data_IF_535626778908
#
_entry.id   IF_535626778908
#
_cell.length_a   1.000
_cell.length_b   1.000
_cell.length_c   1.000
_cell.angle_alpha   90.00
_cell.angle_beta   90.00
_cell.angle_gamma   90.00
#
_symmetry.space_group_name_H-M   'P 1'
#
loop_
_entity.id
_entity.type
_entity.pdbx_description
1 polymer ?
#
# COMPACT_ATOMS: atom_id res chain seq x y z
N UNK A 1 22.53 1.38 5.71
CA UNK A 1 21.49 2.38 6.09
C UNK A 1 20.37 1.22 5.86
N UNK A 2 19.74 1.29 7.10
CA UNK A 2 18.75 0.20 7.90
C UNK A 2 17.42 0.84 8.04
N UNK A 3 16.66 0.25 6.91
CA UNK A 3 14.97 0.74 6.60
C UNK A 3 14.12 0.61 7.90
N UNK A 4 13.19 1.23 8.33
CA UNK A 4 12.79 0.89 9.36
C UNK A 4 11.17 -0.10 9.59
N UNK A 5 10.93 -0.63 7.75
CA UNK A 5 9.97 -1.42 7.68
C UNK A 5 10.89 -2.81 7.63
N UNK A 6 12.46 -3.19 7.27
CA UNK A 6 13.16 -3.87 7.36
C UNK A 6 12.95 -4.34 9.13
N UNK A 7 13.50 -2.99 9.70
CA UNK A 7 13.60 -3.07 11.21
C UNK A 7 11.81 -4.11 11.72
N UNK A 8 10.85 -3.04 11.35
CA UNK A 8 9.40 -4.19 11.60
C UNK A 8 9.13 -5.17 11.48
N UNK A 9 9.55 -5.62 10.32
CA UNK A 9 9.68 -6.76 9.36
C UNK A 9 10.82 -7.65 9.93
N UNK A 10 11.81 -7.91 10.34
CA UNK A 10 13.25 -8.33 10.55
C UNK A 10 12.60 -10.01 10.91
N UNK A 11 11.57 -9.72 12.22
CA UNK A 11 10.98 -10.77 13.27
C UNK A 11 10.28 -11.81 12.05
N UNK A 12 9.50 -11.05 11.27
CA UNK A 12 8.48 -11.36 10.16
C UNK A 12 9.37 -11.86 9.08
N UNK A 13 9.67 -11.28 8.54
CA UNK A 13 10.80 -12.21 7.51
C UNK A 13 11.72 -13.64 7.86
N UNK A 14 11.94 -13.26 9.32
CA UNK A 14 13.35 -13.93 9.92
C UNK A 14 11.89 -15.66 10.19
N UNK A 15 11.00 -14.88 10.71
CA UNK A 15 9.85 -15.89 10.75
C UNK A 15 9.18 -16.93 9.56
N UNK A 16 9.54 -15.99 8.65
CA UNK A 16 8.99 -16.46 7.23
C UNK A 16 9.97 -17.41 7.02
N UNK A 17 11.06 -17.26 6.82
CA UNK A 17 12.21 -17.88 6.48
C UNK A 17 12.39 -18.85 7.86
N UNK A 18 12.22 -19.12 8.42
CA UNK A 18 12.49 -20.58 9.64
C UNK A 18 11.15 -21.59 9.26
N UNK A 19 9.76 -21.07 8.97
CA UNK A 19 8.31 -21.40 8.65
C UNK A 19 9.28 -21.99 7.19
N UNK A 20 9.38 -21.59 6.45
CA UNK A 20 9.94 -22.13 5.03
C UNK A 20 10.93 -23.52 5.41
N UNK A 21 11.88 -23.16 5.90
CA UNK A 21 12.67 -24.20 6.04
C UNK A 21 12.45 -25.54 6.73
N UNK A 22 11.49 -25.01 8.24
CA UNK A 22 10.82 -26.20 8.40
C UNK A 22 9.74 -27.03 7.80
N UNK A 23 8.79 -26.58 7.08
CA UNK A 23 8.21 -26.82 6.28
C UNK A 23 8.80 -27.71 5.56
N UNK A 24 10.12 -27.55 4.50
CA UNK A 24 10.72 -28.06 3.44
C UNK A 24 11.09 -29.59 4.38
N UNK A 25 11.97 -29.28 5.43
CA UNK A 25 12.74 -30.25 6.51
C UNK A 25 10.96 -31.42 6.49
N UNK A 26 9.99 -31.08 7.23
CA UNK A 26 9.19 -32.01 7.46
C UNK A 26 8.53 -32.59 6.70
N UNK A 27 8.81 -31.83 5.34
CA UNK A 27 8.05 -32.48 4.18
C UNK A 27 8.76 -33.83 3.55
N UNK A 28 9.94 -34.04 4.05
CA UNK A 28 10.84 -34.33 3.17
C UNK A 28 11.72 -34.07 1.90
N UNK A 29 11.85 -32.75 2.19
CA UNK A 29 12.65 -31.88 1.37
C UNK A 29 11.70 -31.39 -0.24
N UNK A 30 9.82 -31.44 0.29
CA UNK A 30 9.10 -30.64 -0.82
C UNK A 30 9.46 -29.12 -0.48
N UNK A 31 9.29 -28.45 -1.56
CA UNK A 31 9.08 -27.41 -1.75
C UNK A 31 7.92 -27.13 -1.25
N UNK A 32 6.86 -25.50 -0.92
CA UNK A 32 6.03 -25.32 -0.18
C UNK A 32 5.31 -24.16 -1.45
N UNK A 33 4.34 -23.98 -1.24
CA UNK A 33 3.30 -23.44 -2.36
C UNK A 33 3.23 -22.48 -1.32
N UNK A 34 3.66 -20.82 -1.78
CA UNK A 34 2.81 -20.06 -0.66
C UNK A 34 1.57 -18.81 -1.67
N UNK A 35 0.23 -18.68 -0.74
CA UNK A 35 -0.68 -18.31 -0.93
C UNK A 35 -0.81 -16.76 -0.23
N UNK A 36 -0.66 -15.74 -1.15
CA UNK A 36 -0.96 -14.67 -0.62
C UNK A 36 -1.88 -13.96 -0.90
N UNK A 37 -2.54 -12.93 -0.51
CA UNK A 37 -3.51 -11.92 -0.31
C UNK A 37 -3.65 -10.14 -0.29
N UNK A 38 -3.81 -9.56 -1.53
CA UNK A 38 -4.38 -8.44 -0.98
C UNK A 38 -2.58 -7.92 -0.78
N UNK A 39 -2.28 -7.35 -0.08
CA UNK A 39 -1.18 -6.48 0.14
C UNK A 39 0.05 -7.34 0.79
N UNK A 40 -0.79 -8.55 1.71
CA UNK A 40 0.33 -9.58 1.34
C UNK A 40 1.53 -10.32 0.61
N UNK A 41 0.96 -10.12 -1.06
CA UNK A 41 1.86 -9.62 -1.69
C UNK A 41 2.54 -9.05 -2.10
N UNK A 42 2.71 -7.96 -1.80
CA UNK A 42 3.80 -6.95 -1.26
C UNK A 42 5.03 -7.12 -0.43
N UNK A 43 4.34 -8.23 0.33
CA UNK A 43 5.25 -8.73 1.19
C UNK A 43 6.05 -9.77 0.89
N UNK A 44 5.19 -10.64 0.14
CA UNK A 44 5.81 -11.59 -0.31
C UNK A 44 6.77 -11.37 -1.31
N UNK A 45 6.32 -10.63 -2.09
CA UNK A 45 7.40 -9.81 -3.21
C UNK A 45 8.77 -9.06 -2.53
N UNK A 46 8.51 -8.62 -1.63
CA UNK A 46 9.88 -8.08 -0.46
C UNK A 46 10.57 -8.80 0.15
N UNK A 47 9.98 -9.80 0.56
CA UNK A 47 10.64 -11.06 1.22
C UNK A 47 11.61 -11.74 0.00
N UNK A 48 10.88 -12.08 -1.16
CA UNK A 48 11.16 -12.73 -2.06
C UNK A 48 12.86 -11.39 -2.93
N UNK A 49 12.70 -10.62 -2.69
CA UNK A 49 13.96 -9.71 -3.33
C UNK A 49 15.12 -9.60 -2.38
N UNK A 50 14.45 -9.90 -1.09
CA UNK A 50 15.56 -9.68 -0.06
C UNK A 50 16.03 -11.06 0.18
N UNK A 51 15.64 -12.11 -0.40
CA UNK A 51 16.22 -13.50 0.15
C UNK A 51 15.98 -14.27 -0.84
N UNK A 52 16.36 -13.81 -2.21
CA UNK A 52 16.05 -14.58 -2.95
C UNK A 52 16.75 -16.33 -3.36
N UNK A 53 18.13 -16.69 -2.86
CA UNK A 53 18.27 -17.96 -2.93
C UNK A 53 17.24 -18.71 -1.73
N UNK A 54 16.78 -18.30 -0.57
CA UNK A 54 15.68 -18.92 0.43
C UNK A 54 14.38 -18.92 -0.74
N UNK A 55 13.95 -18.55 -1.27
CA UNK A 55 12.98 -18.58 -1.69
C UNK A 55 13.01 -19.38 -3.08
N UNK A 56 13.84 -18.98 -4.02
CA UNK A 56 14.00 -20.62 -4.87
C UNK A 56 14.33 -21.80 -4.32
N UNK A 57 14.96 -22.12 -3.11
CA UNK A 57 15.45 -22.80 -2.53
C UNK A 57 14.27 -23.87 -1.89
N UNK A 58 12.90 -23.36 -1.26
CA UNK A 58 12.07 -23.71 -0.47
C UNK A 58 10.97 -23.62 -1.36
N UNK A 59 10.56 -22.65 -2.33
CA UNK A 59 9.06 -21.85 -2.57
C UNK A 59 9.32 -22.96 -3.87
N UNK A 60 7.96 -23.44 -4.59
CA UNK A 60 6.98 -24.19 -5.98
C UNK A 60 6.82 -23.00 -6.82
N UNK A 61 5.63 -23.00 -5.88
CA UNK A 61 4.64 -22.06 -6.47
C UNK A 61 4.32 -20.34 -5.47
N UNK A 62 4.35 -19.64 -6.42
CA UNK A 62 3.44 -18.43 -5.40
C UNK A 62 2.12 -18.02 -5.76
N UNK A 63 1.18 -18.31 -5.35
CA UNK A 63 -0.35 -17.68 -6.09
C UNK A 63 -0.83 -16.48 -5.10
N UNK A 64 -0.78 -15.22 -6.30
CA UNK A 64 -1.33 -13.93 -5.75
C UNK A 64 -2.91 -14.25 -5.94
N UNK A 65 -3.63 -13.34 -5.02
CA UNK A 65 -5.01 -13.08 -5.09
C UNK A 65 -5.32 -11.57 -4.49
N UNK A 66 -5.47 -10.84 -5.98
CA UNK A 66 -5.91 -9.69 -5.40
C UNK A 66 -5.00 -8.86 -5.00
N UNK A 67 -3.96 -8.80 -5.13
CA UNK A 67 -2.70 -8.74 -4.81
C UNK A 67 -2.12 -7.09 -5.70
N UNK A 68 -2.48 -5.46 -5.11
CA UNK A 68 -2.27 -4.17 -5.24
C UNK A 68 -0.77 -4.38 -5.62
N UNK A 69 0.17 -4.81 -6.90
CA UNK A 69 1.41 -4.58 -7.07
C UNK A 69 1.91 -3.50 -7.74
N UNK A 70 0.56 -2.72 -8.56
CA UNK A 70 0.87 -1.21 -8.70
C UNK A 70 0.14 -0.12 -7.47
N UNK A 71 0.22 -0.34 -6.71
CA UNK A 71 -0.99 0.25 -5.87
C UNK A 71 -2.60 0.18 -6.02
N UNK A 72 -3.27 0.97 -5.31
CA UNK A 72 -4.91 0.79 -5.19
C UNK A 72 -5.21 2.42 -5.05
N UNK A 73 -5.19 3.49 -6.54
CA UNK A 73 -5.10 4.43 -6.60
C UNK A 73 -7.05 5.14 -5.62
N UNK A 74 -7.82 4.61 -6.61
CA UNK A 74 -8.81 5.54 -5.94
C UNK A 74 -9.03 4.87 -4.26
N UNK A 75 -8.87 4.12 -3.81
CA UNK A 75 -9.26 3.75 -2.17
C UNK A 75 -7.94 4.40 -1.09
N UNK A 76 -6.82 4.33 -1.98
CA UNK A 76 -5.56 5.08 -1.28
C UNK A 76 -5.41 6.44 -1.23
N UNK A 77 -5.56 7.17 -2.09
CA UNK A 77 -5.65 8.40 -2.26
C UNK A 77 -6.92 8.99 -1.71
N UNK A 78 -8.18 8.42 -1.35
CA UNK A 78 -9.66 8.63 -1.27
C UNK A 78 -8.97 8.29 0.81
N UNK A 79 -8.70 7.64 0.71
CA UNK A 79 -8.55 7.26 2.34
C UNK A 79 -6.97 8.26 2.87
N UNK A 80 -6.25 8.84 2.25
CA UNK A 80 -5.29 9.80 2.73
C UNK A 80 -6.13 11.76 2.78
N UNK A 81 -7.17 11.69 2.10
CA UNK A 81 -7.70 12.71 1.83
C UNK A 81 -9.01 13.42 3.02
N UNK A 82 -9.98 11.89 2.69
CA UNK A 82 -11.57 12.28 3.35
C UNK A 82 -11.60 11.00 4.27
N UNK A 83 -10.69 9.71 4.15
CA UNK A 83 -10.37 8.56 5.02
C UNK A 83 -11.49 7.56 4.38
N UNK A 84 -12.03 6.71 4.62
CA UNK A 84 -11.84 5.23 4.56
C UNK A 84 -13.26 4.67 5.65
N UNK A 85 -14.65 4.62 4.62
CA UNK A 85 -15.85 3.57 5.65
C UNK A 85 -16.04 2.47 4.53
N UNK A 86 -15.11 1.09 5.36
CA UNK A 86 -15.27 -0.07 5.05
C UNK A 86 -16.14 -0.41 4.95
N UNK A 87 -17.75 -0.06 4.90
CA UNK A 87 -19.16 -0.76 5.40
C UNK A 87 -19.92 -0.47 3.95
N UNK A 88 -19.66 -1.58 3.40
CA UNK A 88 -20.83 -2.04 2.55
C UNK A 88 -20.02 -3.71 2.39
N UNK A 89 -20.63 -4.39 3.19
CA UNK A 89 -20.18 -6.28 3.14
C UNK A 89 -19.60 -6.94 4.73
N UNK A 90 -19.16 -6.19 5.75
CA UNK A 90 -19.59 -6.74 7.24
C UNK A 90 -20.15 -5.80 7.85
N UNK A 91 -21.97 -6.58 8.38
CA UNK A 91 -22.99 -5.98 8.96
C UNK A 91 -21.83 -5.70 10.28
N UNK A 92 -22.45 -4.10 10.84
CA UNK A 92 -22.44 -3.51 11.90
C UNK A 92 -21.88 -3.71 12.87
N UNK A 93 -20.94 -4.20 13.09
CA UNK A 93 -19.58 -4.72 14.13
C UNK A 93 -18.44 -3.40 14.16
N UNK A 94 -18.18 -2.73 13.05
CA UNK A 94 -17.01 -1.88 13.24
C UNK A 94 -17.59 -0.29 12.59
N UNK A 95 -18.75 0.30 13.86
CA UNK A 95 -18.74 1.72 13.76
C UNK A 95 -17.71 2.35 14.13
N UNK A 96 -16.65 2.52 13.46
CA UNK A 96 -15.45 3.41 13.65
C UNK A 96 -15.76 4.72 12.41
N UNK A 97 -16.10 6.26 13.39
CA UNK A 97 -16.57 7.05 12.00
C UNK A 97 -15.88 7.49 10.53
N UNK A 98 -15.66 7.75 9.64
CA UNK A 98 -14.40 8.13 8.46
C UNK A 98 -13.59 8.86 9.09
N UNK A 99 -13.96 9.73 9.42
CA UNK A 99 -12.60 10.45 10.00
C UNK A 99 -11.97 10.17 11.05
N UNK A 100 -12.30 8.96 12.04
CA UNK A 100 -11.39 8.42 13.00
C UNK A 100 -10.70 7.66 12.68
N UNK A 101 -11.49 6.56 11.51
CA UNK A 101 -10.44 5.50 10.27
C UNK A 101 -9.34 6.79 9.79
N UNK A 102 -9.76 7.82 9.10
CA UNK A 102 -8.99 8.58 8.17
C UNK A 102 -7.41 8.91 9.11
N UNK A 103 -8.01 9.35 10.81
CA UNK A 103 -6.67 9.70 11.53
C UNK A 103 -5.90 8.59 11.92
N UNK A 104 -6.30 7.24 11.73
CA UNK A 104 -5.39 6.04 11.79
C UNK A 104 -4.84 6.03 10.99
N UNK A 105 -5.63 6.05 9.69
CA UNK A 105 -4.83 5.41 8.15
C UNK A 105 -3.92 6.46 7.39
N UNK A 106 -3.58 7.78 8.10
CA UNK A 106 -3.01 8.99 7.37
C UNK A 106 -1.21 8.25 8.45
N UNK A 107 -1.46 7.86 9.24
CA UNK A 107 0.05 7.61 10.19
C UNK A 107 0.07 5.72 9.55
N UNK A 108 -0.04 5.23 8.90
CA UNK A 108 -0.52 3.82 8.44
C UNK A 108 0.63 3.49 7.34
N UNK A 109 1.88 2.99 7.86
CA UNK A 109 2.32 2.59 6.35
C UNK A 109 2.25 2.31 4.83
N UNK A 110 1.28 0.79 5.78
CA UNK A 110 0.23 0.67 4.12
C UNK A 110 -0.35 1.05 3.20
N UNK A 111 -1.15 1.99 4.24
CA UNK A 111 -1.46 3.11 2.87
C UNK A 111 -0.59 4.13 1.97
N UNK A 112 1.01 4.34 2.33
CA UNK A 112 1.89 5.08 1.65
C UNK A 112 2.50 4.13 0.80
N UNK A 113 2.47 2.34 1.21
CA UNK A 113 2.74 1.24 0.21
C UNK A 113 1.93 1.03 -0.45
N UNK A 114 0.59 1.10 -0.67
CA UNK A 114 -0.10 1.56 -1.34
C UNK A 114 -0.54 2.33 -2.29
N UNK A 115 -0.02 3.23 -2.65
CA UNK A 115 -0.16 4.47 -3.41
C UNK A 115 0.12 4.06 -4.58
N UNK A 116 -0.47 5.07 -5.98
CA UNK A 116 -0.32 4.37 -7.23
C UNK A 116 1.19 4.34 -7.15
N UNK A 117 1.84 3.58 -8.47
CA UNK A 117 2.94 3.51 -8.76
C UNK A 117 3.29 4.65 -9.96
N UNK A 118 4.42 5.81 -9.52
CA UNK A 118 4.96 6.89 -10.58
C UNK A 118 5.43 6.14 -11.66
N UNK A 119 5.40 5.27 -11.33
CA UNK A 119 6.65 4.59 -12.44
C UNK A 119 5.97 3.51 -13.52
N UNK A 120 5.00 3.20 -12.86
CA UNK A 120 4.29 2.15 -13.65
C UNK A 120 3.70 2.62 -15.23
N UNK A 121 3.60 2.29 -16.05
CA UNK A 121 2.77 2.50 -17.27
C UNK A 121 1.51 2.10 -17.43
N UNK A 122 0.95 2.96 -17.04
CA UNK A 122 -0.63 2.71 -16.23
C UNK A 122 -1.09 3.26 -18.30
N UNK A 123 -2.20 2.22 -18.47
CA UNK A 123 -2.89 2.50 -19.74
C UNK A 123 -3.52 3.96 -19.78
N UNK A 124 -3.96 4.34 -18.61
CA UNK A 124 -4.84 5.52 -18.28
C UNK A 124 -4.36 5.97 -17.26
N UNK A 125 -3.68 7.17 -16.99
CA UNK A 125 -3.21 7.26 -15.37
C UNK A 125 -3.98 7.39 -14.10
N UNK A 126 -4.01 7.07 -12.90
CA UNK A 126 -5.12 7.79 -12.03
C UNK A 126 -5.00 9.01 -12.40
N UNK A 127 -6.32 9.67 -11.31
CA UNK A 127 -5.93 11.12 -11.54
C UNK A 127 -7.18 11.42 -9.91
N UNK A 128 -6.34 12.42 -9.21
CA UNK A 128 -7.52 13.41 -8.20
C UNK A 128 -7.81 14.70 -8.74
N UNK A 129 -9.43 14.68 -8.69
CA UNK A 129 -9.87 15.88 -9.10
C UNK A 129 -10.43 17.05 -7.84
N UNK A 130 -9.71 18.16 -7.69
CA UNK A 130 -10.21 18.96 -6.61
C UNK A 130 -10.43 20.27 -6.93
N UNK A 131 -11.76 20.63 -6.84
CA UNK A 131 -12.34 21.78 -6.93
C UNK A 131 -11.27 23.09 -6.31
N UNK A 132 -10.71 23.84 -6.47
CA UNK A 132 -9.96 24.60 -5.85
C UNK A 132 -10.49 26.40 -5.92
N UNK A 133 -10.73 26.99 -4.92
CA UNK A 133 -10.37 28.63 -5.10
C UNK A 133 -9.11 29.26 -5.66
N UNK A 134 -9.40 29.83 -6.30
CA UNK A 134 -8.13 30.35 -6.66
C UNK A 134 -8.04 31.59 -6.31
N UNK A 135 -7.27 32.35 -5.43
CA UNK A 135 -6.82 33.37 -5.12
C UNK A 135 -6.94 34.59 -6.25
N UNK A 136 -5.98 34.59 -7.33
CA UNK A 136 -5.19 35.21 -7.77
C UNK A 136 -6.44 35.68 -8.74
N UNK A 137 -7.66 35.02 -8.81
CA UNK A 137 -8.94 35.11 -9.74
C UNK A 137 -10.06 35.32 -8.64
N UNK A 138 -9.98 36.54 -7.99
CA UNK A 138 -11.46 36.69 -7.03
C UNK A 138 -11.77 35.33 -6.50
N UNK A 139 -11.44 34.19 -6.27
CA UNK A 139 -11.84 33.23 -5.37
C UNK A 139 -12.85 32.34 -5.90
N UNK A 140 -12.66 32.39 -7.44
CA UNK A 140 -13.13 31.49 -8.76
C UNK A 140 -12.97 30.26 -8.31
N UNK A 141 -13.69 29.11 -8.58
CA UNK A 141 -13.59 28.43 -8.47
C UNK A 141 -13.10 27.38 -9.50
N UNK A 142 -12.30 26.47 -9.74
CA UNK A 142 -11.55 25.81 -10.64
C UNK A 142 -10.90 24.51 -10.62
N UNK A 143 -11.55 23.70 -11.67
CA UNK A 143 -10.95 22.24 -11.34
C UNK A 143 -9.49 21.84 -11.65
N UNK A 144 -8.70 21.46 -10.67
CA UNK A 144 -7.25 20.77 -10.41
C UNK A 144 -7.52 19.30 -10.57
N UNK A 145 -6.43 18.98 -11.81
CA UNK A 145 -6.17 17.96 -11.59
C UNK A 145 -4.73 17.59 -10.92
N UNK A 146 -4.43 16.18 -10.13
CA UNK A 146 -3.31 16.07 -10.10
C UNK A 146 -3.32 13.92 -10.22
N UNK A 147 -1.61 14.55 -11.31
CA UNK A 147 -1.33 12.75 -11.39
C UNK A 147 -0.66 12.01 -10.12
N UNK A 148 -0.73 10.85 -9.89
CA UNK A 148 0.74 9.86 -9.20
C UNK A 148 1.66 10.82 -8.79
N UNK A 149 2.26 11.69 -9.20
CA UNK A 149 3.81 12.09 -8.50
C UNK A 149 3.18 13.79 -8.49
N UNK A 150 2.36 14.52 -8.43
CA UNK A 150 1.79 15.47 -8.22
C UNK A 150 0.75 15.32 -6.67
N UNK A 151 0.46 14.21 -6.59
CA UNK A 151 -0.22 14.09 -5.30
C UNK A 151 0.19 14.19 -3.96
N UNK A 152 1.14 14.18 -4.14
CA UNK A 152 2.13 14.35 -2.61
C UNK A 152 1.82 15.97 -2.32
N UNK A 153 2.12 16.55 -2.92
CA UNK A 153 1.52 18.43 -2.85
C UNK A 153 0.69 18.64 -2.47
N UNK A 154 -0.42 17.96 -2.85
CA UNK A 154 -2.07 17.70 -2.25
C UNK A 154 -2.16 16.94 -1.13
N UNK A 155 -1.50 16.20 -0.94
CA UNK A 155 -1.96 15.80 0.36
C UNK A 155 -0.90 16.23 1.54
N UNK A 156 0.13 17.09 1.31
CA UNK A 156 1.20 17.74 2.60
C UNK A 156 -0.26 18.70 2.82
N UNK A 157 -0.61 19.76 1.50
CA UNK A 157 -1.33 20.70 1.83
C UNK A 157 -2.68 20.46 2.59
N UNK A 158 -3.23 19.53 2.17
CA UNK A 158 -4.79 19.04 2.70
C UNK A 158 -4.56 18.19 4.20
N UNK A 159 -3.41 17.76 4.62
CA UNK A 159 -3.32 17.49 5.82
C UNK A 159 -2.19 18.39 6.88
N UNK A 160 -1.97 19.49 6.64
CA UNK A 160 -1.18 20.28 6.60
C UNK A 160 -1.60 20.88 8.34
N UNK A 161 -3.25 21.00 8.14
CA UNK A 161 -3.69 21.40 9.55
C UNK A 161 -4.60 20.52 9.96
N UNK A 162 -4.21 19.05 9.74
CA UNK A 162 -4.83 17.85 10.29
C UNK A 162 -4.77 17.60 11.84
N UNK A 163 -5.51 17.11 12.49
CA UNK A 163 -5.66 17.21 14.03
C UNK A 163 -6.06 16.23 14.37
N UNK A 164 -5.70 15.60 15.95
CA UNK A 164 -6.52 14.62 16.86
C UNK A 164 -6.18 15.20 18.15
N UNK A 165 -7.85 15.27 18.74
CA UNK A 165 -7.96 15.77 20.32
C UNK A 165 -7.94 13.91 20.78
N UNK A 166 -7.14 14.17 21.65
CA UNK A 166 -6.78 12.74 22.48
C UNK A 166 -6.51 13.14 23.77
N UNK A 167 -7.19 12.17 25.25
CA UNK A 167 -7.20 13.00 26.82
C UNK A 167 -6.78 14.60 26.51
N UNK A 168 -7.69 15.74 26.14
CA UNK A 168 -7.43 17.18 25.85
C UNK A 168 -5.72 17.38 25.13
N UNK A 169 -4.78 16.42 24.97
CA UNK A 169 -4.33 16.85 23.86
C UNK A 169 -4.31 16.75 22.58
N UNK A 170 -3.69 17.96 21.82
CA UNK A 170 -3.53 17.88 20.25
C UNK A 170 -2.75 17.37 19.76
N UNK A 171 -2.90 16.22 18.88
CA UNK A 171 -1.87 15.56 18.19
C UNK A 171 -2.19 16.06 16.85
N UNK A 172 -0.70 16.64 16.15
CA UNK A 172 -0.62 16.89 14.33
C UNK A 172 -0.57 15.65 13.73
N UNK A 173 -1.15 15.42 12.86
CA UNK A 173 -1.16 14.21 12.06
C UNK A 173 -1.06 14.68 10.74
N UNK A 174 0.06 15.44 10.25
CA UNK A 174 -0.03 16.04 9.15
C UNK A 174 0.45 14.45 7.89
N UNK A 175 0.86 15.17 6.29
CA UNK A 175 1.07 13.93 5.87
C UNK A 175 2.15 13.30 6.11
N UNK A 176 2.51 12.40 6.38
CA UNK A 176 3.79 11.93 6.78
C UNK A 176 5.43 11.95 5.71
N UNK A 177 5.88 12.55 5.53
CA UNK A 177 6.87 12.79 4.14
C UNK A 177 7.71 11.59 5.03
N UNK A 178 8.19 11.12 6.27
CA UNK A 178 8.38 9.66 6.68
C UNK A 178 8.50 8.31 6.26
N UNK A 179 7.23 8.45 6.62
CA UNK A 179 6.55 7.24 5.91
C UNK A 179 6.44 7.03 4.46
N UNK A 180 6.34 8.25 3.55
CA UNK A 180 6.09 8.86 2.69
C UNK A 180 7.61 8.26 1.87
N UNK A 181 8.88 8.44 2.28
CA UNK A 181 10.14 8.34 2.07
C UNK A 181 10.15 6.31 2.32
N UNK A 182 9.97 5.94 2.59
CA UNK A 182 10.22 4.32 3.17
C UNK A 182 9.36 4.08 2.51
N UNK A 183 7.84 4.12 2.04
CA UNK A 183 7.23 3.31 1.50
C UNK A 183 8.04 3.70 -0.69
N UNK A 184 8.72 4.70 -1.02
CA UNK A 184 9.50 5.00 -2.02
C UNK A 184 10.31 3.79 -2.13
N UNK A 185 11.42 3.83 -0.93
CA UNK A 185 12.18 2.86 -1.00
C UNK A 185 11.66 1.61 -1.11
N UNK A 186 10.79 0.75 -0.24
CA UNK A 186 9.60 -0.32 -0.25
C UNK A 186 9.54 -0.64 -1.86
N UNK A 187 9.38 0.72 -2.57
CA UNK A 187 8.78 0.47 -4.18
C UNK A 187 9.66 -0.26 -4.81
N UNK A 188 11.28 0.78 -4.37
CA UNK A 188 12.62 0.63 -5.22
C UNK A 188 12.83 -1.45 -4.92
N UNK A 189 12.24 -1.56 -3.65
CA UNK A 189 12.66 -3.21 -3.88
C UNK A 189 11.97 -4.29 -4.59
N UNK A 190 10.01 -3.74 -4.66
CA UNK A 190 9.55 -4.31 -5.17
C UNK A 190 9.86 -4.32 -7.21
N UNK A 191 10.08 -3.01 -7.54
CA UNK A 191 10.52 -2.41 -8.70
C UNK A 191 11.75 -3.76 -9.41
N UNK A 192 12.84 -3.97 -8.37
CA UNK A 192 13.98 -4.77 -8.57
C UNK A 192 13.55 -6.45 -8.30
N UNK A 193 12.24 -7.02 -7.77
CA UNK A 193 12.42 -8.05 -7.48
C UNK A 193 12.06 -9.00 -8.94
N UNK A 194 12.54 -10.33 -9.15
CA UNK A 194 13.10 -11.04 -9.75
C UNK A 194 12.17 -12.42 -9.09
N UNK A 195 11.61 -13.01 -9.94
CA UNK A 195 11.00 -14.51 -9.53
C UNK A 195 12.39 -15.37 -10.25
N UNK A 196 12.38 -16.37 -9.10
CA UNK A 196 13.28 -17.35 -9.39
C UNK A 196 12.82 -18.24 -10.39
N UNK A 197 13.67 -18.24 -11.45
CA UNK A 197 13.29 -19.41 -12.70
C UNK A 197 12.93 -20.80 -12.61
N UNK A 198 12.86 -21.01 -11.17
CA UNK A 198 12.40 -22.24 -10.24
C UNK A 198 11.38 -22.44 -9.77
N UNK A 199 10.70 -21.08 -9.65
CA UNK A 199 9.20 -20.86 -9.28
C UNK A 199 8.40 -20.91 -10.53
N UNK A 200 6.98 -21.48 -10.21
CA UNK A 200 5.85 -21.51 -10.85
C UNK A 200 5.36 -19.58 -10.16
N UNK A 201 4.59 -19.00 -11.19
CA UNK A 201 3.73 -17.64 -10.39
C UNK A 201 2.62 -17.70 -11.07
N UNK A 202 1.59 -17.59 -10.31
CA UNK A 202 0.13 -17.67 -10.69
C UNK A 202 -0.24 -16.24 -10.08
N UNK A 203 -0.76 -15.58 -11.03
CA UNK A 203 -1.70 -14.27 -10.63
C UNK A 203 -2.99 -14.43 -10.54
N UNK A 204 -4.05 -13.96 -9.83
CA UNK A 204 -5.65 -14.29 -9.36
C UNK A 204 -6.14 -12.75 -9.27
N UNK A 205 -7.09 -12.30 -9.95
CA UNK A 205 -7.65 -10.95 -9.83
C UNK A 205 -8.73 -10.80 -10.50
N UNK A 206 -9.43 -10.36 -9.61
CA UNK A 206 -11.39 -10.00 -9.85
C UNK A 206 -11.31 -8.78 -11.14
N UNK A 207 -12.34 -9.21 -12.14
CA UNK A 207 -12.09 -8.44 -12.57
C UNK A 207 -13.85 -8.02 -13.36
N UNK A 208 -14.08 -6.99 -13.76
CA UNK A 208 -15.95 -6.83 -14.29
C UNK A 208 -16.24 -6.26 -13.23
N UNK A 209 -16.15 -5.56 -11.89
CA UNK A 209 -16.43 -4.55 -11.03
C UNK A 209 -16.08 -2.97 -10.89
N UNK A 210 -17.14 -1.88 -10.90
CA UNK A 210 -16.52 -0.66 -10.92
C UNK A 210 -15.53 -0.69 -9.54
N UNK A 211 -14.43 -0.08 -9.98
CA UNK A 211 -13.93 -0.30 -8.72
C UNK A 211 -13.05 1.44 -8.85
N UNK A 212 -12.87 2.10 -7.80
CA UNK A 212 -12.78 3.64 -7.70
C UNK A 212 -11.33 3.16 -7.96
N UNK A 213 -11.16 4.40 -9.40
CA UNK A 213 -9.31 4.31 -10.03
C UNK A 213 -9.50 5.75 -10.13
N UNK A 214 -9.99 6.93 -10.21
CA UNK A 214 -9.98 8.31 -9.63
C UNK A 214 -10.77 8.73 -8.05
N UNK A 215 -10.26 9.77 -8.13
CA UNK A 215 -10.97 10.19 -6.84
C UNK A 215 -11.33 11.75 -7.08
N UNK A 216 -12.74 11.95 -6.83
CA UNK A 216 -13.40 13.77 -7.52
C UNK A 216 -14.00 14.65 -6.51
#
# INVERSE_FOLDING_TARGET
>A
MVMIFVKATDKAMAGLRAKLETAYKASGGKKVNIISHSMGGLLVRCFMSMNHDIFSKYVNKWICIACPFQGAPGCINDSLLTGLQFVYGFESFFFVSRWAMHQLLVECPSIYEMLPNPNFEWKEKPIVQVWRKNPEKDGTVELVLYEATDCVSLFEEALQNNELNYNGKTIALPFNMSIYKWATETRRILENAQLPDTVSFYSIHGTSYETPYDVW
#
